data_IF_824216841997
#
_entry.id   IF_824216841997
#
_cell.length_a   1.000
_cell.length_b   1.000
_cell.length_c   1.000
_cell.angle_alpha   90.00
_cell.angle_beta   90.00
_cell.angle_gamma   90.00
#
_symmetry.space_group_name_H-M   'P 1'
#
loop_
_entity.id
_entity.type
_entity.pdbx_description
1 polymer ?
#
# COMPACT_ATOMS: atom_id res chain seq x y z
N UNK A 1 -44.34 -142.63 -55.19
CA UNK A 1 -42.61 -142.11 -55.76
C UNK A 1 -42.83 -139.73 -55.28
N UNK A 2 -44.04 -139.88 -55.25
CA UNK A 2 -44.33 -138.17 -55.40
C UNK A 2 -44.69 -137.76 -53.19
N UNK A 3 -44.91 -138.43 -52.40
CA UNK A 3 -45.03 -138.79 -51.21
C UNK A 3 -42.96 -138.01 -50.49
N UNK A 4 -42.37 -139.00 -51.22
CA UNK A 4 -40.89 -138.78 -50.91
C UNK A 4 -40.27 -137.70 -51.25
N UNK A 5 -40.39 -136.88 -52.49
CA UNK A 5 -40.04 -135.71 -53.13
C UNK A 5 -40.90 -134.36 -52.17
N UNK A 6 -42.48 -134.70 -51.63
CA UNK A 6 -42.83 -133.53 -50.90
C UNK A 6 -41.89 -133.96 -49.60
N UNK A 7 -41.86 -135.04 -48.84
CA UNK A 7 -41.16 -134.67 -47.49
C UNK A 7 -40.00 -134.17 -47.70
N UNK A 8 -39.17 -134.69 -48.60
CA UNK A 8 -37.67 -134.28 -48.76
C UNK A 8 -37.32 -132.42 -48.91
N UNK A 9 -38.61 -131.92 -49.94
CA UNK A 9 -39.12 -130.50 -49.87
C UNK A 9 -38.99 -129.98 -48.77
N UNK A 10 -39.79 -130.31 -47.64
CA UNK A 10 -40.46 -129.95 -46.67
C UNK A 10 -39.35 -130.09 -45.48
N UNK A 11 -38.46 -131.38 -45.46
CA UNK A 11 -37.25 -130.75 -44.59
C UNK A 11 -35.70 -130.34 -44.96
N UNK A 12 -36.01 -130.17 -46.55
CA UNK A 12 -35.01 -128.58 -46.40
C UNK A 12 -35.42 -127.66 -46.45
N UNK A 13 -36.81 -127.15 -46.56
CA UNK A 13 -37.85 -125.94 -45.85
C UNK A 13 -37.35 -125.81 -44.35
N UNK A 14 -37.27 -127.11 -43.52
CA UNK A 14 -37.52 -126.97 -42.28
C UNK A 14 -35.77 -126.67 -42.08
N UNK A 15 -35.09 -126.94 -42.51
CA UNK A 15 -33.69 -127.02 -42.47
C UNK A 15 -33.72 -125.29 -42.33
N UNK A 16 -33.43 -125.22 -43.42
CA UNK A 16 -33.83 -123.82 -43.94
C UNK A 16 -33.92 -122.57 -42.61
N UNK A 17 -35.52 -122.90 -42.39
CA UNK A 17 -35.87 -122.40 -41.64
C UNK A 17 -35.59 -122.13 -39.92
N UNK A 18 -34.94 -123.41 -39.72
CA UNK A 18 -34.01 -123.95 -38.65
C UNK A 18 -32.83 -123.10 -39.09
N UNK A 19 -31.93 -122.72 -40.02
CA UNK A 19 -30.75 -121.73 -40.58
C UNK A 19 -30.86 -120.53 -40.07
N UNK A 20 -32.30 -120.39 -40.80
CA UNK A 20 -32.77 -118.81 -40.62
C UNK A 20 -33.11 -118.60 -38.81
N UNK A 21 -33.72 -119.55 -38.35
CA UNK A 21 -34.23 -119.19 -37.02
C UNK A 21 -32.70 -119.16 -36.05
N UNK A 22 -32.04 -120.26 -36.23
CA UNK A 22 -30.24 -120.04 -35.47
C UNK A 22 -29.46 -118.95 -36.02
N UNK A 23 -29.72 -117.89 -37.07
CA UNK A 23 -29.11 -116.82 -37.50
C UNK A 23 -29.83 -115.91 -36.99
N UNK A 24 -30.94 -115.34 -37.04
CA UNK A 24 -32.11 -114.71 -36.36
C UNK A 24 -31.59 -114.71 -34.56
N UNK A 25 -31.32 -115.46 -33.82
CA UNK A 25 -31.45 -115.61 -32.19
C UNK A 25 -29.97 -115.36 -32.21
N UNK A 26 -28.94 -115.33 -33.11
CA UNK A 26 -27.71 -115.04 -32.93
C UNK A 26 -27.90 -113.30 -33.46
N UNK A 27 -28.49 -112.99 -34.09
CA UNK A 27 -28.52 -111.47 -34.23
C UNK A 27 -29.52 -111.02 -33.29
N UNK A 28 -30.48 -111.40 -32.42
CA UNK A 28 -30.87 -111.05 -31.59
C UNK A 28 -30.13 -110.87 -30.39
N UNK A 29 -29.24 -112.08 -29.99
CA UNK A 29 -27.84 -111.98 -29.14
C UNK A 29 -27.27 -110.94 -29.25
N UNK A 30 -26.46 -110.45 -30.39
CA UNK A 30 -25.54 -109.75 -30.68
C UNK A 30 -26.39 -107.91 -30.66
N UNK A 31 -27.57 -107.94 -30.71
CA UNK A 31 -28.35 -106.59 -30.54
C UNK A 31 -28.20 -107.06 -29.50
N UNK A 32 -28.88 -107.27 -28.74
CA UNK A 32 -28.92 -107.44 -27.00
C UNK A 32 -27.96 -107.16 -26.27
N UNK A 33 -26.38 -107.41 -26.66
CA UNK A 33 -25.16 -107.29 -26.35
C UNK A 33 -24.67 -106.02 -26.72
N UNK A 34 -25.04 -105.63 -27.53
CA UNK A 34 -24.99 -104.45 -28.45
C UNK A 34 -25.61 -102.85 -27.84
N UNK A 35 -26.65 -103.36 -27.01
CA UNK A 35 -27.89 -102.72 -26.66
C UNK A 35 -27.32 -102.43 -25.06
N UNK A 36 -26.62 -103.35 -24.57
CA UNK A 36 -26.59 -103.54 -23.31
C UNK A 36 -25.08 -102.68 -23.05
N UNK A 37 -24.17 -103.04 -24.24
CA UNK A 37 -22.96 -101.77 -23.71
C UNK A 37 -23.29 -100.23 -24.50
N UNK A 38 -24.25 -100.33 -25.32
CA UNK A 38 -24.81 -98.94 -25.68
C UNK A 38 -25.35 -98.08 -24.48
N UNK A 39 -26.50 -99.08 -23.56
CA UNK A 39 -26.62 -98.49 -22.81
C UNK A 39 -25.54 -98.41 -21.18
N UNK A 40 -24.59 -99.20 -21.31
CA UNK A 40 -23.77 -98.64 -20.14
C UNK A 40 -22.65 -97.78 -20.55
N UNK A 41 -22.30 -97.54 -21.61
CA UNK A 41 -21.64 -96.25 -22.19
C UNK A 41 -22.30 -94.88 -21.92
N UNK A 42 -23.41 -94.96 -22.46
CA UNK A 42 -24.44 -93.67 -22.47
C UNK A 42 -24.41 -93.82 -20.72
N UNK A 43 -24.56 -94.50 -19.54
CA UNK A 43 -24.88 -94.43 -18.32
C UNK A 43 -23.42 -93.64 -17.69
N UNK A 44 -22.24 -94.05 -18.25
CA UNK A 44 -21.36 -93.90 -18.11
C UNK A 44 -20.61 -92.50 -18.70
N UNK A 45 -20.97 -91.86 -19.89
CA UNK A 45 -20.44 -90.82 -20.11
C UNK A 45 -21.84 -89.64 -19.82
N UNK A 46 -23.13 -89.85 -19.19
CA UNK A 46 -23.97 -89.13 -18.49
C UNK A 46 -23.69 -89.08 -17.37
N UNK A 47 -23.18 -89.87 -16.47
CA UNK A 47 -22.81 -89.43 -15.26
C UNK A 47 -21.26 -88.95 -15.16
N UNK A 48 -20.45 -88.92 -16.22
CA UNK A 48 -19.06 -88.11 -16.27
C UNK A 48 -19.96 -86.63 -16.60
N UNK A 49 -20.28 -86.48 -17.52
CA UNK A 49 -21.01 -85.42 -17.66
C UNK A 49 -22.09 -84.60 -16.35
N UNK A 50 -22.60 -85.24 -16.14
CA UNK A 50 -23.36 -84.59 -14.61
C UNK A 50 -22.40 -84.44 -13.75
N UNK A 51 -21.04 -85.31 -13.61
CA UNK A 51 -19.68 -84.51 -12.60
C UNK A 51 -19.33 -83.63 -12.86
N UNK A 52 -18.89 -83.22 -14.50
CA UNK A 52 -18.29 -82.24 -14.39
C UNK A 52 -18.81 -81.08 -14.36
N UNK A 53 -20.33 -81.32 -15.01
CA UNK A 53 -21.26 -79.99 -14.92
C UNK A 53 -21.54 -79.68 -13.00
N UNK A 54 -21.25 -80.29 -12.47
CA UNK A 54 -21.46 -80.16 -10.72
C UNK A 54 -20.10 -79.46 -10.45
N UNK A 55 -18.85 -79.88 -10.59
CA UNK A 55 -17.67 -79.67 -10.67
C UNK A 55 -17.64 -78.22 -10.97
N UNK A 56 -18.09 -77.32 -12.28
CA UNK A 56 -17.99 -76.77 -12.56
C UNK A 56 -18.82 -75.40 -11.89
N UNK A 57 -20.68 -76.04 -11.54
CA UNK A 57 -21.58 -75.62 -10.31
C UNK A 57 -20.78 -75.26 -9.26
N UNK A 58 -19.72 -76.05 -8.76
CA UNK A 58 -19.41 -75.83 -7.45
C UNK A 58 -18.37 -74.83 -7.66
N UNK A 59 -17.61 -74.96 -8.61
CA UNK A 59 -16.01 -73.97 -8.71
C UNK A 59 -17.03 -72.26 -8.78
N UNK A 60 -17.83 -72.11 -9.99
CA UNK A 60 -18.48 -70.96 -9.95
C UNK A 60 -19.29 -70.21 -8.63
N UNK A 61 -19.75 -71.27 -7.92
CA UNK A 61 -20.25 -71.21 -6.64
C UNK A 61 -19.53 -70.50 -5.57
N UNK A 62 -18.32 -71.08 -5.65
CA UNK A 62 -16.77 -70.73 -5.11
C UNK A 62 -15.98 -69.21 -5.45
N UNK A 63 -16.13 -69.06 -6.39
CA UNK A 63 -15.68 -68.04 -7.30
C UNK A 63 -17.02 -66.65 -6.91
N UNK A 64 -18.19 -67.20 -6.63
CA UNK A 64 -18.87 -66.13 -6.53
C UNK A 64 -18.80 -65.64 -5.23
N UNK A 65 -19.07 -66.70 -3.86
CA UNK A 65 -18.55 -66.38 -2.95
C UNK A 65 -17.15 -65.69 -2.63
N UNK A 66 -16.01 -66.13 -3.35
CA UNK A 66 -14.78 -65.21 -3.32
C UNK A 66 -15.08 -63.96 -3.45
N UNK A 67 -15.84 -63.57 -4.50
CA UNK A 67 -15.99 -62.21 -4.80
C UNK A 67 -17.28 -61.35 -4.16
N UNK A 68 -17.89 -62.02 -3.30
CA UNK A 68 -18.73 -61.16 -3.07
C UNK A 68 -18.09 -61.14 -1.31
N UNK A 69 -16.89 -61.91 -0.70
CA UNK A 69 -16.70 -61.33 -0.16
C UNK A 69 -15.11 -60.43 -0.03
N UNK A 70 -14.75 -60.31 -1.40
CA UNK A 70 -13.62 -59.02 -1.58
C UNK A 70 -14.87 -57.87 -2.36
N UNK A 71 -15.81 -58.02 -2.17
CA UNK A 71 -16.47 -56.94 -2.61
C UNK A 71 -16.92 -55.96 -0.89
N UNK A 72 -17.53 -56.82 0.01
CA UNK A 72 -17.85 -56.29 1.42
C UNK A 72 -15.82 -55.53 1.76
N UNK A 73 -15.08 -56.27 1.50
CA UNK A 73 -14.25 -55.66 2.08
C UNK A 73 -13.30 -54.55 1.46
N UNK A 74 -13.96 -54.28 0.25
CA UNK A 74 -13.77 -53.10 -0.10
C UNK A 74 -14.62 -52.51 -0.08
N UNK A 75 -16.03 -52.25 0.27
CA UNK A 75 -16.58 -51.63 0.45
C UNK A 75 -16.98 -50.81 1.84
N UNK A 76 -16.42 -51.96 2.85
CA UNK A 76 -15.93 -51.52 4.27
C UNK A 76 -14.54 -50.86 4.18
N UNK A 77 -13.71 -50.94 3.40
CA UNK A 77 -12.43 -49.53 3.21
C UNK A 77 -13.12 -48.00 2.86
N UNK A 78 -14.31 -48.57 1.72
CA UNK A 78 -14.75 -47.28 1.25
C UNK A 78 -15.15 -46.06 2.08
N UNK A 79 -15.80 -47.04 3.21
CA UNK A 79 -16.54 -46.38 3.98
C UNK A 79 -15.72 -45.73 5.33
N UNK A 80 -14.65 -46.29 5.28
CA UNK A 80 -13.41 -45.84 6.11
C UNK A 80 -13.17 -45.01 5.53
N UNK A 81 -12.67 -45.06 4.24
CA UNK A 81 -11.60 -43.79 3.97
C UNK A 81 -13.19 -42.16 3.62
N UNK A 82 -14.39 -42.22 3.42
CA UNK A 82 -15.16 -41.65 3.39
C UNK A 82 -15.35 -40.87 4.84
N UNK A 83 -15.36 -41.43 5.92
CA UNK A 83 -15.13 -41.17 6.90
C UNK A 83 -13.79 -40.34 7.28
N UNK A 84 -12.74 -40.92 7.02
CA UNK A 84 -11.50 -39.60 7.39
C UNK A 84 -11.54 -38.98 6.26
N UNK A 85 -12.12 -38.90 4.70
CA UNK A 85 -12.21 -37.56 4.19
C UNK A 85 -12.85 -36.39 4.40
N UNK A 86 -14.18 -36.95 5.17
CA UNK A 86 -14.93 -35.89 5.82
C UNK A 86 -14.52 -35.41 7.58
N UNK A 87 -13.61 -36.02 8.32
CA UNK A 87 -12.80 -35.31 8.97
C UNK A 87 -12.36 -34.37 8.65
N UNK A 88 -11.19 -34.74 7.73
CA UNK A 88 -10.16 -33.92 6.79
C UNK A 88 -10.95 -32.52 6.90
N UNK A 89 -11.79 -33.11 5.71
CA UNK A 89 -12.80 -31.32 5.43
C UNK A 89 -13.38 -30.56 6.61
N UNK A 90 -13.62 -31.27 7.48
CA UNK A 90 -14.21 -30.29 8.56
C UNK A 90 -13.07 -29.94 9.44
N UNK A 91 -11.70 -30.41 9.95
CA UNK A 91 -10.84 -29.93 10.11
C UNK A 91 -10.27 -28.43 9.32
N UNK A 92 -9.93 -28.88 7.74
CA UNK A 92 -10.27 -27.99 6.68
C UNK A 92 -10.98 -26.40 7.07
N UNK A 93 -12.12 -26.71 7.27
CA UNK A 93 -13.34 -25.84 7.22
C UNK A 93 -12.90 -25.23 8.42
N UNK A 94 -12.35 -25.56 9.88
CA UNK A 94 -12.05 -24.96 10.66
C UNK A 94 -10.68 -23.94 10.67
N UNK A 95 -9.96 -24.71 10.44
CA UNK A 95 -8.79 -23.85 9.62
C UNK A 95 -9.22 -22.90 8.82
N UNK A 96 -9.62 -22.59 7.78
CA UNK A 96 -10.20 -21.79 7.49
C UNK A 96 -10.90 -20.69 7.78
N UNK A 97 -12.01 -21.19 8.33
CA UNK A 97 -12.56 -19.99 9.59
C UNK A 97 -11.57 -18.99 10.13
N UNK A 98 -10.32 -20.28 10.99
CA UNK A 98 -9.62 -19.41 11.91
C UNK A 98 -8.33 -17.95 10.96
N UNK A 99 -8.05 -18.86 9.79
CA UNK A 99 -7.15 -17.64 8.88
C UNK A 99 -8.10 -16.79 8.64
N UNK A 100 -9.76 -16.77 8.57
CA UNK A 100 -10.31 -15.55 8.21
C UNK A 100 -10.03 -14.65 9.26
N UNK A 101 -10.51 -14.97 10.68
CA UNK A 101 -10.44 -14.43 11.51
C UNK A 101 -9.12 -13.40 11.37
N UNK A 102 -7.90 -14.46 12.03
CA UNK A 102 -6.25 -13.25 12.10
C UNK A 102 -6.14 -13.09 10.86
N UNK A 103 -6.43 -13.15 9.52
CA UNK A 103 -6.64 -12.01 8.74
C UNK A 103 -7.44 -10.52 8.54
N UNK A 104 -8.36 -10.85 9.25
CA UNK A 104 -9.53 -9.63 9.92
C UNK A 104 -8.72 -9.00 11.19
N UNK A 105 -8.14 -9.73 11.98
CA UNK A 105 -7.34 -9.06 12.86
C UNK A 105 -6.18 -8.52 12.47
N UNK A 106 -5.72 -8.59 11.43
CA UNK A 106 -4.03 -8.46 10.75
C UNK A 106 -4.34 -7.19 10.55
N UNK A 107 -5.71 -6.77 9.33
CA UNK A 107 -6.16 -6.02 8.57
C UNK A 107 -6.78 -5.40 9.67
N UNK A 108 -7.05 -5.28 10.97
CA UNK A 108 -7.20 -3.92 11.88
C UNK A 108 -6.21 -3.64 12.30
N UNK A 109 -5.27 -4.18 12.82
CA UNK A 109 -4.31 -3.81 13.70
C UNK A 109 -2.85 -3.00 12.29
N UNK A 110 -3.14 -2.77 11.21
CA UNK A 110 -2.18 -2.66 10.38
C UNK A 110 -2.96 -1.50 10.20
N UNK A 111 -4.63 -1.17 10.14
CA UNK A 111 -5.16 0.22 10.38
C UNK A 111 -4.58 0.87 11.50
N UNK A 112 -4.85 0.37 12.38
CA UNK A 112 -4.40 1.16 13.78
C UNK A 112 -2.71 1.51 13.72
N UNK A 113 -1.96 0.84 13.33
CA UNK A 113 -0.66 1.44 12.91
C UNK A 113 -0.31 2.27 12.35
N UNK A 114 -1.33 2.56 11.25
CA UNK A 114 -1.10 3.57 9.87
C UNK A 114 -2.08 4.90 10.48
N UNK A 115 -2.71 4.78 11.24
CA UNK A 115 -3.50 6.05 12.08
C UNK A 115 -2.25 6.48 13.52
N UNK A 116 -1.91 5.46 14.03
CA UNK A 116 -0.52 5.87 14.65
C UNK A 116 0.89 6.75 14.26
N UNK A 117 0.90 5.78 13.59
CA UNK A 117 1.91 6.63 12.63
C UNK A 117 2.04 8.50 12.04
N UNK A 118 0.52 8.33 11.72
CA UNK A 118 0.37 9.73 11.59
C UNK A 118 0.18 10.27 12.49
N UNK A 119 -0.28 10.08 13.37
CA UNK A 119 -0.68 10.89 14.85
C UNK A 119 0.86 11.07 15.13
N UNK A 120 2.05 10.29 15.30
CA UNK A 120 3.26 10.24 15.61
C UNK A 120 3.90 11.49 14.74
N UNK A 121 3.60 11.20 13.31
CA UNK A 121 4.06 12.28 12.54
C UNK A 121 3.65 13.92 12.64
N UNK A 122 2.20 14.22 13.17
CA UNK A 122 1.66 14.78 13.13
C UNK A 122 2.24 15.54 14.53
N UNK A 123 2.64 14.90 16.00
CA UNK A 123 2.98 15.13 17.09
C UNK A 123 4.45 15.29 17.00
N UNK A 124 5.58 14.95 16.09
CA UNK A 124 6.70 15.41 15.74
C UNK A 124 6.99 16.78 15.07
N UNK A 125 5.85 17.29 14.32
CA UNK A 125 5.76 18.45 13.64
C UNK A 125 5.27 19.47 15.01
N UNK A 126 4.77 18.90 15.50
CA UNK A 126 4.37 20.37 16.44
C UNK A 126 5.05 20.39 17.55
N UNK A 127 5.87 19.64 18.20
CA UNK A 127 7.03 19.18 18.77
C UNK A 127 8.23 20.21 17.94
N UNK A 128 8.58 20.04 16.75
CA UNK A 128 9.63 20.78 16.25
C UNK A 128 9.46 22.51 16.39
N UNK A 129 7.81 22.54 15.97
CA UNK A 129 7.60 23.98 15.73
C UNK A 129 7.31 24.39 17.24
N UNK A 130 7.29 24.05 18.34
CA UNK A 130 7.42 24.16 19.71
C UNK A 130 8.92 24.31 20.35
N UNK A 131 9.64 23.64 19.52
CA UNK A 131 11.07 23.85 19.93
C UNK A 131 11.95 24.83 18.78
N UNK A 132 11.34 25.44 17.74
CA UNK A 132 11.85 26.42 17.08
C UNK A 132 10.91 27.89 17.86
N UNK A 133 9.81 27.54 18.44
CA UNK A 133 8.84 29.41 19.09
C UNK A 133 10.03 29.26 20.26
N UNK A 134 10.23 28.36 20.86
CA UNK A 134 11.09 28.24 22.40
C UNK A 134 12.66 28.73 22.03
N UNK A 135 12.93 28.49 21.47
CA UNK A 135 14.39 28.88 20.80
C UNK A 135 14.59 30.09 20.46
N UNK A 136 13.56 30.82 19.90
CA UNK A 136 13.14 32.17 19.31
C UNK A 136 12.73 32.78 20.45
N UNK A 137 12.30 32.86 21.47
CA UNK A 137 11.78 33.47 22.70
C UNK A 137 12.88 33.18 23.81
N UNK A 138 13.61 32.27 23.96
CA UNK A 138 15.27 32.75 24.49
C UNK A 138 16.19 33.50 23.89
N UNK A 139 16.14 33.50 22.37
CA UNK A 139 17.06 34.73 22.01
C UNK A 139 16.32 36.04 22.15
N UNK A 140 15.27 36.16 22.05
CA UNK A 140 14.68 37.43 22.52
C UNK A 140 14.45 37.88 23.67
N UNK A 141 15.08 36.67 25.12
CA UNK A 141 14.82 37.26 26.40
C UNK A 141 16.88 37.66 26.52
N UNK A 142 17.43 37.29 25.21
CA UNK A 142 18.81 37.37 25.79
C UNK A 142 19.09 38.97 25.16
N UNK A 143 18.05 39.00 24.18
CA UNK A 143 18.04 40.63 23.50
C UNK A 143 17.88 41.75 24.46
N UNK A 144 16.75 41.49 25.42
CA UNK A 144 16.00 42.00 26.12
C UNK A 144 17.30 42.28 27.66
N UNK A 145 17.97 41.59 27.83
CA UNK A 145 18.91 41.50 28.98
C UNK A 145 19.72 42.54 28.41
N UNK A 146 20.43 41.95 27.66
CA UNK A 146 21.90 42.95 26.73
C UNK A 146 20.82 44.66 27.05
N UNK A 147 20.20 44.66 26.23
CA UNK A 147 19.27 46.08 26.24
C UNK A 147 19.03 46.84 27.86
N UNK A 148 19.20 45.83 28.78
CA UNK A 148 18.38 46.27 29.75
C UNK A 148 20.06 46.89 30.81
N UNK A 149 20.55 45.82 30.69
CA UNK A 149 22.47 46.07 30.68
C UNK A 149 22.92 47.25 30.17
N UNK A 150 22.53 47.65 29.02
CA UNK A 150 22.94 48.57 28.26
C UNK A 150 22.24 50.30 28.83
N UNK A 151 20.93 49.74 29.16
CA UNK A 151 20.61 50.98 29.69
C UNK A 151 21.23 51.44 31.53
N UNK A 152 20.92 50.06 32.29
CA UNK A 152 22.29 50.01 33.18
C UNK A 152 23.33 50.85 33.48
N UNK A 153 24.26 50.83 32.20
CA UNK A 153 25.41 51.11 31.85
C UNK A 153 24.97 52.91 31.43
N UNK A 154 24.30 53.09 30.44
CA UNK A 154 23.76 54.86 30.12
C UNK A 154 23.44 55.39 31.76
N UNK A 155 22.79 54.83 32.33
CA UNK A 155 22.22 55.12 33.46
C UNK A 155 23.10 55.70 34.69
N UNK A 156 24.05 54.63 34.85
CA UNK A 156 25.03 54.91 36.29
C UNK A 156 26.13 55.67 34.89
N UNK A 157 26.65 55.88 33.96
CA UNK A 157 26.75 57.38 32.98
C UNK A 157 26.19 58.20 33.64
N UNK A 158 25.31 58.67 33.50
CA UNK A 158 24.38 59.65 33.73
C UNK A 158 24.36 60.18 35.11
N UNK A 159 24.31 59.40 36.10
CA UNK A 159 24.37 59.62 37.35
C UNK A 159 25.72 59.99 37.96
N UNK A 160 27.15 59.54 37.17
CA UNK A 160 28.78 60.12 37.14
C UNK A 160 28.54 60.93 36.64
N UNK A 161 27.84 61.61 35.77
CA UNK A 161 27.91 62.58 34.87
C UNK A 161 27.08 63.91 36.06
N UNK A 162 26.39 64.04 36.27
CA UNK A 162 25.74 64.55 37.29
C UNK A 162 25.72 64.61 38.65
N UNK A 163 26.85 64.05 39.30
CA UNK A 163 27.56 63.77 40.59
C UNK A 163 28.63 64.56 40.25
N UNK A 164 29.64 65.16 39.07
CA UNK A 164 30.35 65.59 38.48
C UNK A 164 30.17 67.01 38.68
N UNK A 165 28.91 67.72 37.18
CA UNK A 165 28.49 68.88 37.93
C UNK A 165 28.17 69.25 38.77
N UNK A 166 27.48 68.21 39.94
CA UNK A 166 27.30 69.02 40.89
C UNK A 166 28.54 69.40 42.23
N UNK A 167 29.30 68.55 42.01
CA UNK A 167 30.69 68.74 42.48
C UNK A 167 31.50 69.91 42.23
N UNK A 168 31.02 70.38 40.56
CA UNK A 168 31.78 71.36 39.97
C UNK A 168 31.11 72.76 40.63
N UNK A 169 29.19 72.85 40.75
CA UNK A 169 28.71 73.61 40.90
C UNK A 169 29.14 73.90 42.17
N UNK A 170 29.16 73.24 43.43
CA UNK A 170 29.46 73.06 44.96
C UNK A 170 30.91 74.05 45.17
N UNK A 171 32.21 73.67 44.03
CA UNK A 171 33.21 74.19 44.02
C UNK A 171 33.33 75.77 43.13
N UNK A 172 32.22 76.03 42.39
CA UNK A 172 32.24 77.55 41.81
C UNK A 172 31.49 78.16 42.74
N UNK A 173 30.73 77.74 43.46
CA UNK A 173 29.58 78.74 45.07
C UNK A 173 30.85 78.92 45.78
N UNK A 174 32.05 78.43 46.16
CA UNK A 174 32.89 78.77 47.23
C UNK A 174 34.42 79.37 46.91
N UNK A 175 34.59 79.37 45.27
CA UNK A 175 34.93 80.08 44.66
C UNK A 175 34.95 81.64 44.55
N UNK A 176 33.35 81.48 44.71
CA UNK A 176 33.09 82.89 44.19
C UNK A 176 32.09 83.49 45.55
N UNK A 177 32.01 82.86 46.80
CA UNK A 177 32.49 83.52 48.08
C UNK A 177 33.61 83.94 48.62
N UNK A 178 34.50 83.32 48.26
CA UNK A 178 36.06 84.38 48.62
C UNK A 178 36.25 85.35 47.97
N UNK A 179 35.81 85.21 46.38
CA UNK A 179 35.92 86.69 45.37
C UNK A 179 35.32 87.51 46.23
N UNK A 180 34.33 87.28 46.37
CA UNK A 180 33.25 88.35 47.02
C UNK A 180 33.69 88.76 48.44
N UNK A 181 34.35 88.05 49.06
CA UNK A 181 34.62 88.32 50.97
C UNK A 181 36.13 89.66 50.36
N UNK A 182 37.20 88.66 49.20
CA UNK A 182 38.46 89.76 48.91
C UNK A 182 37.76 90.75 48.42
N UNK A 183 36.93 91.44 47.51
CA UNK A 183 36.62 92.56 46.67
C UNK A 183 36.41 93.22 48.17
N UNK A 184 35.19 92.98 49.05
CA UNK A 184 34.55 93.29 50.03
C UNK A 184 35.77 93.77 51.26
N UNK A 185 37.18 93.29 51.33
CA UNK A 185 38.05 93.17 52.16
C UNK A 185 38.81 94.83 51.26
N UNK A 186 38.91 95.00 50.03
CA UNK A 186 39.57 95.63 49.46
C UNK A 186 38.99 97.07 49.65
N UNK A 187 37.53 96.79 49.37
CA UNK A 187 36.69 98.18 49.27
C UNK A 187 36.54 98.67 50.79
N UNK A 188 36.70 98.38 52.36
CA UNK A 188 36.43 98.44 53.44
C UNK A 188 38.15 99.32 53.46
N UNK A 189 39.22 98.91 53.08
CA UNK A 189 40.60 99.43 52.86
C UNK A 189 40.68 100.68 52.63
N UNK A 190 39.99 101.29 52.12
CA UNK A 190 39.95 102.43 51.03
C UNK A 190 39.40 103.62 51.67
N UNK A 191 40.40 104.38 52.81
CA UNK A 191 39.64 105.69 53.80
C UNK A 191 40.50 107.11 52.71
N UNK A 192 40.36 106.92 51.54
CA UNK A 192 40.95 107.44 50.28
C UNK A 192 40.00 108.62 50.20
N UNK A 193 39.81 110.32 50.27
CA UNK A 193 39.03 111.25 49.70
C UNK A 193 38.69 110.90 47.90
N UNK A 194 38.45 109.60 48.13
CA UNK A 194 37.66 109.63 46.84
C UNK A 194 37.24 110.36 45.81
N UNK A 195 36.31 111.73 46.06
CA UNK A 195 36.04 112.37 45.43
C UNK A 195 36.84 113.42 44.66
N UNK A 196 37.51 113.79 45.48
CA UNK A 196 39.03 114.63 45.09
C UNK A 196 40.26 113.73 43.98
N UNK A 197 40.03 112.35 44.68
CA UNK A 197 41.19 111.44 43.75
C UNK A 197 40.09 111.51 42.66
N UNK A 198 38.81 111.03 42.63
CA UNK A 198 38.29 110.56 41.20
C UNK A 198 37.95 112.11 40.48
N UNK A 199 37.88 112.92 40.82
CA UNK A 199 38.07 114.18 39.96
C UNK A 199 38.97 114.54 39.30
N UNK A 200 40.40 114.74 40.07
CA UNK A 200 41.77 114.44 39.30
C UNK A 200 42.09 113.17 38.44
N UNK A 201 41.46 111.84 38.71
CA UNK A 201 42.01 110.91 38.09
C UNK A 201 40.48 110.62 37.07
N UNK A 202 39.57 111.28 37.84
CA UNK A 202 38.76 111.06 35.99
C UNK A 202 39.12 112.32 34.97
N UNK A 203 39.72 113.34 35.31
CA UNK A 203 39.96 114.51 34.57
C UNK A 203 41.46 113.38 33.44
N UNK A 204 42.33 112.85 34.51
CA UNK A 204 43.19 112.26 33.90
C UNK A 204 43.04 110.93 33.10
N UNK A 205 42.19 110.39 33.65
CA UNK A 205 41.91 109.05 32.76
C UNK A 205 40.63 109.57 31.48
N UNK A 206 39.99 111.01 31.74
CA UNK A 206 39.27 111.18 30.53
C UNK A 206 40.45 111.92 29.33
N UNK A 207 41.61 112.28 29.81
CA UNK A 207 42.65 112.48 29.13
C UNK A 207 43.42 111.63 28.43
N UNK A 208 43.42 110.18 29.06
CA UNK A 208 44.49 109.26 29.24
C UNK A 208 42.94 108.08 27.76
N UNK A 209 41.87 107.99 28.50
CA UNK A 209 40.75 107.96 27.89
C UNK A 209 40.91 108.67 26.00
N UNK A 210 41.03 109.78 26.07
CA UNK A 210 41.25 110.57 24.81
C UNK A 210 42.10 110.05 24.16
N UNK A 211 43.44 109.99 24.14
CA UNK A 211 44.80 110.03 24.02
C UNK A 211 45.02 108.18 23.36
N UNK A 212 43.88 107.68 24.39
CA UNK A 212 43.84 105.99 24.26
C UNK A 212 43.02 105.45 23.37
N UNK A 213 41.89 106.42 22.84
CA UNK A 213 40.71 106.17 21.89
C UNK A 213 41.33 106.80 20.54
N UNK A 214 41.95 107.77 20.65
CA UNK A 214 42.85 108.58 19.38
C UNK A 214 44.02 107.08 19.29
N UNK A 215 44.54 106.68 20.14
CA UNK A 215 45.66 105.38 19.45
C UNK A 215 45.02 103.93 19.41
N UNK A 216 44.21 103.84 20.09
CA UNK A 216 43.40 102.82 19.53
C UNK A 216 42.47 102.82 18.78
N UNK A 217 42.35 104.06 18.03
CA UNK A 217 41.27 104.12 16.53
C UNK A 217 42.28 104.37 15.52
N UNK A 218 43.82 104.79 15.75
CA UNK A 218 44.71 104.70 14.73
C UNK A 218 45.11 103.46 15.09
N UNK A 219 45.18 103.04 16.13
CA UNK A 219 45.86 100.99 16.28
C UNK A 219 44.30 100.20 15.53
N UNK A 220 43.41 100.33 15.85
CA UNK A 220 42.20 99.80 15.25
C UNK A 220 42.24 99.85 13.59
N UNK A 221 42.38 101.47 12.97
CA UNK A 221 42.72 101.31 12.20
C UNK A 221 43.59 101.00 10.95
N UNK A 222 44.75 100.72 11.70
CA UNK A 222 45.76 99.64 11.10
C UNK A 222 45.65 98.48 11.34
N UNK A 223 44.77 97.88 12.14
CA UNK A 223 44.37 96.65 12.59
C UNK A 223 43.20 96.18 11.99
N UNK A 224 42.02 96.88 11.78
CA UNK A 224 41.24 96.93 10.47
C UNK A 224 42.16 96.69 9.32
N UNK A 225 42.88 97.64 9.03
CA UNK A 225 43.52 97.41 7.66
C UNK A 225 44.70 96.40 7.65
N UNK A 226 45.06 96.01 8.67
CA UNK A 226 45.86 94.48 8.57
C UNK A 226 45.29 93.25 8.62
N UNK A 227 43.77 93.40 9.25
CA UNK A 227 42.88 92.29 9.74
C UNK A 227 42.64 92.01 8.37
N UNK A 228 41.89 92.80 7.36
CA UNK A 228 41.12 92.72 6.09
C UNK A 228 42.45 92.20 5.18
N UNK A 229 43.57 92.85 5.22
CA UNK A 229 44.87 91.91 4.94
C UNK A 229 45.13 90.74 5.16
N UNK A 230 45.14 90.29 6.74
CA UNK A 230 45.10 88.67 6.79
C UNK A 230 44.07 88.10 6.49
N UNK A 231 42.86 88.96 6.68
CA UNK A 231 42.26 88.09 6.15
C UNK A 231 41.44 88.02 4.87
N UNK A 232 42.24 88.41 4.04
CA UNK A 232 42.14 88.37 2.76
C UNK A 232 43.17 87.33 2.03
N UNK A 233 44.38 87.14 3.21
CA UNK A 233 45.28 86.21 2.91
C UNK A 233 45.06 84.73 3.82
N UNK A 234 44.43 84.62 5.04
CA UNK A 234 43.08 83.75 5.16
C UNK A 234 42.73 83.35 4.18
N UNK A 235 41.83 83.78 3.56
CA UNK A 235 40.82 83.83 2.23
C UNK A 235 41.34 82.93 1.34
N UNK A 236 42.68 83.26 1.15
CA UNK A 236 43.71 83.24 0.08
C UNK A 236 44.24 81.23 0.40
N UNK A 237 44.14 81.39 1.92
CA UNK A 237 44.64 80.14 2.77
C UNK A 237 43.49 79.05 3.04
N UNK A 238 42.48 79.69 3.11
CA UNK A 238 40.81 78.71 2.89
C UNK A 238 40.75 77.99 1.61
N UNK A 239 40.60 78.92 0.65
CA UNK A 239 40.57 78.23 -0.87
C UNK A 239 41.33 76.79 -0.76
N UNK A 240 42.70 77.55 -0.55
CA UNK A 240 44.09 76.51 -0.80
C UNK A 240 43.49 75.10 0.09
N UNK A 241 43.04 75.21 1.16
CA UNK A 241 43.12 74.21 2.20
C UNK A 241 42.09 73.55 2.24
N UNK A 242 40.46 74.47 2.08
CA UNK A 242 39.20 73.36 1.73
C UNK A 242 39.52 72.63 0.58
N UNK A 243 40.22 73.24 -0.44
CA UNK A 243 40.41 72.05 -1.70
C UNK A 243 41.63 71.13 -0.99
N UNK A 244 42.34 71.33 -0.23
CA UNK A 244 43.41 70.44 0.19
C UNK A 244 42.41 69.02 1.35
N UNK A 245 41.52 70.11 2.11
CA UNK A 245 40.76 68.93 2.93
C UNK A 245 39.67 68.16 2.05
N UNK A 246 39.16 69.12 1.52
CA UNK A 246 38.12 68.37 0.66
C UNK A 246 38.60 67.33 -0.98
N UNK A 247 39.34 67.36 -0.99
CA UNK A 247 40.49 65.88 -1.52
C UNK A 247 40.61 65.25 -0.91
N UNK A 248 41.12 65.25 0.29
CA UNK A 248 41.51 64.26 1.14
C UNK A 248 39.96 63.45 2.01
N UNK A 249 38.66 64.10 2.38
CA UNK A 249 37.47 63.51 2.60
C UNK A 249 37.19 62.57 1.57
N UNK A 250 37.21 63.32 0.47
CA UNK A 250 36.85 62.62 -1.05
C UNK A 250 37.57 61.02 -1.00
N UNK A 251 39.32 61.34 -0.82
CA UNK A 251 39.97 59.82 -0.92
C UNK A 251 39.70 59.27 -0.27
N UNK A 252 39.78 59.63 1.35
CA UNK A 252 39.16 58.85 2.15
C UNK A 252 37.46 57.69 2.03
N UNK A 253 36.55 58.51 1.75
CA UNK A 253 35.61 57.74 1.30
C UNK A 253 35.64 56.80 0.05
N UNK A 254 36.02 57.06 -0.74
CA UNK A 254 36.75 56.23 -2.14
C UNK A 254 37.60 55.28 -1.43
N UNK A 255 38.62 55.26 -0.37
CA UNK A 255 39.06 54.28 0.13
C UNK A 255 38.29 52.97 0.83
N UNK A 256 37.09 54.13 1.71
CA UNK A 256 36.13 52.76 2.58
C UNK A 256 34.94 52.34 1.35
N UNK A 257 34.58 52.84 0.19
CA UNK A 257 33.98 52.36 -0.96
C UNK A 257 34.85 51.02 -1.74
N UNK A 258 36.36 51.31 -1.80
CA UNK A 258 36.75 50.22 -2.38
C UNK A 258 37.09 48.96 -1.29
N UNK A 259 36.96 49.43 -0.37
CA UNK A 259 37.35 48.30 0.82
C UNK A 259 35.78 47.84 1.29
N UNK A 260 34.60 48.19 1.09
CA UNK A 260 33.57 47.70 0.97
C UNK A 260 33.17 47.26 -0.23
N UNK A 261 33.75 47.26 -1.41
CA UNK A 261 33.99 46.72 -2.89
C UNK A 261 34.31 45.45 -2.80
N UNK A 262 35.26 45.28 -2.31
CA UNK A 262 36.85 44.38 -2.24
C UNK A 262 36.17 43.53 -1.10
N UNK A 263 35.17 43.65 -0.32
CA UNK A 263 34.79 42.51 0.94
C UNK A 263 33.28 42.11 0.60
N UNK A 264 32.66 42.45 -0.44
CA UNK A 264 31.60 42.80 -1.16
C UNK A 264 31.85 41.56 -2.53
N UNK A 265 33.19 41.92 -2.71
CA UNK A 265 33.77 40.57 -3.71
C UNK A 265 33.97 39.81 -3.52
N UNK A 266 34.31 39.60 -2.20
CA UNK A 266 35.21 38.68 -1.23
C UNK A 266 34.19 37.73 -0.95
N UNK A 267 33.02 38.10 -0.29
CA UNK A 267 31.62 37.31 -0.55
C UNK A 267 31.04 36.62 -1.24
N UNK A 268 31.02 37.60 -2.54
CA UNK A 268 30.18 36.76 -4.05
C UNK A 268 31.26 35.61 -4.41
N UNK A 269 32.03 35.36 -4.51
CA UNK A 269 33.10 34.44 -5.06
C UNK A 269 32.73 33.00 -4.73
N UNK A 270 32.51 32.82 -3.38
CA UNK A 270 32.29 31.71 -2.68
C UNK A 270 30.25 31.22 -2.89
N UNK A 271 29.77 32.69 -2.99
CA UNK A 271 28.33 32.44 -3.27
C UNK A 271 28.10 31.92 -4.36
N UNK A 272 29.00 32.68 -5.73
CA UNK A 272 28.66 31.72 -7.26
C UNK A 272 29.25 30.25 -7.08
N UNK A 273 30.11 30.08 -6.89
CA UNK A 273 30.89 28.54 -6.24
C UNK A 273 29.64 28.09 -5.70
N UNK A 274 29.32 28.54 -4.67
CA UNK A 274 28.18 27.47 -4.51
C UNK A 274 26.76 27.24 -4.95
N UNK A 275 26.44 28.37 -5.79
CA UNK A 275 25.00 28.37 -6.32
C UNK A 275 25.64 27.85 -7.77
N UNK A 276 26.88 27.43 -8.61
CA UNK A 276 27.22 26.68 -9.89
C UNK A 276 27.23 25.37 -9.28
N UNK A 277 27.57 24.58 -8.29
CA UNK A 277 27.89 23.58 -7.75
C UNK A 277 26.27 22.87 -7.28
N UNK A 278 25.45 23.97 -6.47
CA UNK A 278 23.69 23.84 -6.12
C UNK A 278 22.97 23.44 -7.75
N UNK A 279 23.39 23.86 -8.47
CA UNK A 279 22.65 23.93 -10.26
C UNK A 279 23.22 22.59 -11.18
N UNK A 280 24.28 22.09 -11.08
CA UNK A 280 25.11 20.86 -11.33
C UNK A 280 24.57 19.58 -10.62
N UNK A 281 24.15 19.63 -9.29
CA UNK A 281 23.54 18.61 -8.45
C UNK A 281 22.11 19.18 -8.35
N UNK A 282 20.90 19.99 -9.07
CA UNK A 282 19.97 20.13 -9.16
C UNK A 282 19.65 19.50 -10.57
N UNK A 283 20.77 19.30 -11.80
CA UNK A 283 20.89 19.03 -13.13
C UNK A 283 20.93 17.26 -13.20
N UNK A 284 22.28 17.31 -12.20
CA UNK A 284 22.03 15.89 -11.69
C UNK A 284 20.86 14.60 -11.29
N UNK A 285 20.35 16.00 -9.74
CA UNK A 285 19.10 15.38 -9.74
C UNK A 285 17.98 14.96 -10.80
N UNK A 286 17.84 16.27 -11.58
CA UNK A 286 16.64 16.38 -12.98
C UNK A 286 16.91 15.25 -13.97
N UNK A 287 18.23 14.57 -14.18
CA UNK A 287 18.39 13.83 -14.70
C UNK A 287 18.40 12.22 -14.60
N UNK A 288 18.68 12.21 -13.06
CA UNK A 288 18.61 10.75 -12.60
C UNK A 288 16.63 10.71 -12.68
N UNK A 289 15.61 11.67 -11.88
CA UNK A 289 14.42 11.60 -12.12
C UNK A 289 13.64 10.98 -13.54
N UNK A 290 14.34 11.90 -14.53
CA UNK A 290 13.73 11.88 -15.76
C UNK A 290 13.89 9.93 -16.55
N UNK A 291 15.74 9.87 -15.93
CA UNK A 291 16.00 8.08 -16.51
C UNK A 291 14.77 7.29 -15.37
N UNK A 292 15.21 7.81 -14.46
CA UNK A 292 14.26 6.50 -13.50
C UNK A 292 12.55 6.89 -13.62
N UNK A 293 12.12 7.38 -14.01
CA UNK A 293 10.24 7.35 -14.71
C UNK A 293 10.60 7.05 -16.05
N UNK A 294 11.36 7.12 -16.91
CA UNK A 294 11.72 6.15 -18.40
C UNK A 294 11.40 4.88 -17.96
N UNK A 295 12.70 4.30 -16.88
CA UNK A 295 12.74 3.01 -16.47
C UNK A 295 11.05 2.67 -16.12
N UNK A 296 10.93 3.26 -14.84
CA UNK A 296 9.19 2.90 -14.64
C UNK A 296 8.20 2.65 -15.44
N UNK A 297 8.13 3.63 -16.57
CA UNK A 297 6.93 3.50 -17.58
C UNK A 297 7.66 2.35 -18.45
N UNK A 298 9.14 2.04 -18.32
CA UNK A 298 9.61 0.92 -19.16
C UNK A 298 8.92 -0.45 -18.67
N UNK A 299 9.17 -0.39 -17.59
CA UNK A 299 8.79 -1.37 -16.67
C UNK A 299 7.40 -2.15 -16.78
N UNK A 300 6.52 -0.91 -16.63
CA UNK A 300 4.86 -0.62 -17.06
C UNK A 300 4.66 -1.26 -18.01
N UNK A 301 4.80 -0.60 -19.00
CA UNK A 301 4.99 -1.62 -20.26
C UNK A 301 4.99 -3.20 -20.57
N UNK A 302 6.52 -3.85 -19.62
CA UNK A 302 6.87 -4.77 -19.90
C UNK A 302 5.55 -5.58 -19.19
N UNK A 303 5.08 -4.96 -18.16
CA UNK A 303 3.36 -6.04 -17.06
C UNK A 303 2.66 -5.62 -17.92
N UNK A 304 2.48 -4.77 -18.44
CA UNK A 304 1.20 -4.68 -19.76
C UNK A 304 1.19 -6.09 -20.64
N UNK A 305 2.40 -5.68 -21.18
CA UNK A 305 2.21 -6.89 -22.08
C UNK A 305 2.20 -8.24 -21.80
N UNK A 306 3.23 -8.36 -20.75
CA UNK A 306 2.92 -9.87 -20.19
C UNK A 306 1.65 -10.23 -19.35
N UNK A 307 0.33 -9.01 -18.80
CA UNK A 307 -0.77 -9.21 -18.62
C UNK A 307 -1.58 -9.96 -19.76
N UNK A 308 -1.40 -9.03 -21.06
CA UNK A 308 -1.96 -9.16 -22.11
C UNK A 308 -1.70 -10.61 -22.13
N UNK A 309 -0.64 -11.10 -22.44
CA UNK A 309 -0.29 -12.59 -23.01
C UNK A 309 -0.75 -13.28 -22.11
N UNK A 310 -0.60 -13.07 -20.59
CA UNK A 310 -1.50 -14.17 -19.89
C UNK A 310 -3.00 -14.51 -19.98
N UNK A 311 -3.95 -13.19 -20.16
CA UNK A 311 -5.16 -12.86 -20.13
C UNK A 311 -5.70 -13.88 -21.59
N UNK A 312 -4.51 -13.53 -22.94
CA UNK A 312 -4.78 -14.03 -24.00
C UNK A 312 -4.70 -15.50 -23.70
N UNK A 313 -4.00 -16.38 -22.83
CA UNK A 313 -3.18 -17.59 -23.00
C UNK A 313 -4.76 -18.22 -22.18
N UNK A 314 -5.13 -17.39 -20.82
CA UNK A 314 -6.41 -18.23 -20.22
C UNK A 314 -7.85 -17.73 -21.35
N UNK A 315 -7.77 -16.86 -22.31
CA UNK A 315 -8.83 -17.33 -23.01
C UNK A 315 -8.78 -18.14 -23.84
N UNK A 316 -7.79 -18.15 -24.33
CA UNK A 316 -7.48 -19.60 -25.35
C UNK A 316 -8.14 -21.24 -24.91
N UNK A 317 -7.40 -21.15 -23.08
CA UNK A 317 -7.83 -22.33 -22.43
C UNK A 317 -9.04 -23.07 -22.25
N UNK A 318 -9.69 -21.56 -21.88
CA UNK A 318 -11.06 -21.62 -21.77
C UNK A 318 -11.84 -22.22 -23.04
N UNK A 319 -11.42 -21.65 -24.03
CA UNK A 319 -12.19 -22.10 -25.34
C UNK A 319 -11.69 -23.67 -25.52
N UNK A 320 -10.41 -23.85 -25.59
CA UNK A 320 -9.83 -25.44 -25.66
C UNK A 320 -10.60 -26.65 -24.25
N UNK A 321 -10.92 -25.74 -23.33
CA UNK A 321 -11.84 -26.88 -22.59
C UNK A 321 -13.45 -27.02 -22.86
N UNK A 322 -13.96 -25.79 -23.45
CA UNK A 322 -14.97 -25.97 -23.90
C UNK A 322 -15.30 -26.79 -25.14
N UNK A 323 -14.29 -26.96 -25.97
CA UNK A 323 -14.10 -28.01 -27.05
C UNK A 323 -13.81 -29.16 -26.81
N UNK A 324 -13.30 -29.35 -25.79
CA UNK A 324 -13.11 -31.14 -25.37
C UNK A 324 -14.33 -31.23 -24.64
N UNK A 325 -15.77 -30.39 -23.79
CA UNK A 325 -16.22 -31.16 -23.54
C UNK A 325 -17.28 -30.79 -24.15
N UNK A 326 -17.31 -30.37 -25.77
CA UNK A 326 -18.77 -30.43 -26.71
C UNK A 326 -17.77 -32.01 -27.25
N UNK A 327 -16.78 -32.41 -27.70
CA UNK A 327 -16.67 -33.38 -28.12
C UNK A 327 -16.58 -34.99 -26.87
N UNK A 328 -16.38 -34.58 -25.69
CA UNK A 328 -17.15 -35.40 -24.74
C UNK A 328 -18.31 -36.09 -24.84
N UNK A 329 -19.27 -34.73 -24.85
CA UNK A 329 -20.61 -34.68 -25.04
C UNK A 329 -20.94 -35.40 -26.55
N UNK A 330 -20.49 -35.11 -27.56
CA UNK A 330 -20.37 -35.89 -28.95
C UNK A 330 -20.20 -37.15 -28.95
N UNK A 331 -18.96 -37.69 -28.21
CA UNK A 331 -18.61 -38.99 -27.77
C UNK A 331 -19.63 -39.74 -26.59
N UNK A 332 -20.60 -39.39 -25.95
CA UNK A 332 -21.51 -39.94 -25.18
C UNK A 332 -22.54 -40.30 -26.25
N UNK A 333 -23.07 -39.16 -26.87
CA UNK A 333 -24.32 -39.56 -27.77
C UNK A 333 -24.19 -40.51 -28.35
N UNK A 334 -22.98 -40.73 -29.03
CA UNK A 334 -22.54 -41.78 -30.12
C UNK A 334 -22.15 -43.14 -29.11
N UNK A 335 -22.01 -42.97 -27.88
CA UNK A 335 -21.96 -44.49 -27.31
C UNK A 335 -23.69 -44.74 -26.82
N UNK A 336 -24.13 -43.56 -26.78
CA UNK A 336 -25.82 -44.08 -26.49
C UNK A 336 -26.52 -44.10 -27.71
N UNK A 337 -26.31 -44.12 -29.03
CA UNK A 337 -27.06 -44.47 -30.28
C UNK A 337 -26.78 -45.84 -29.86
N UNK A 338 -25.05 -45.83 -30.24
CA UNK A 338 -24.44 -47.36 -30.68
C UNK A 338 -25.74 -47.99 -29.54
N UNK A 339 -25.84 -48.19 -28.46
CA UNK A 339 -26.20 -48.55 -27.12
C UNK A 339 -27.91 -49.19 -27.78
N UNK A 340 -28.41 -48.01 -28.12
CA UNK A 340 -29.86 -48.22 -28.61
C UNK A 340 -30.20 -48.68 -29.77
N UNK A 341 -28.81 -48.91 -30.59
CA UNK A 341 -28.77 -50.15 -31.74
C UNK A 341 -28.71 -50.87 -31.58
N UNK A 342 -27.79 -51.69 -30.24
CA UNK A 342 -27.69 -53.00 -29.68
C UNK A 342 -29.13 -53.04 -29.17
N UNK A 343 -29.65 -52.29 -28.36
CA UNK A 343 -31.04 -52.28 -27.12
C UNK A 343 -32.23 -52.41 -28.73
N UNK A 344 -32.33 -52.22 -29.85
CA UNK A 344 -32.66 -52.55 -30.90
C UNK A 344 -32.59 -54.27 -31.38
N UNK A 345 -31.14 -54.32 -31.97
CA UNK A 345 -30.92 -55.41 -32.02
C UNK A 345 -31.25 -56.79 -30.99
N UNK A 346 -30.77 -56.35 -29.89
CA UNK A 346 -31.48 -57.47 -28.79
C UNK A 346 -32.88 -57.54 -28.38
N UNK A 347 -33.80 -55.89 -28.76
CA UNK A 347 -34.76 -56.34 -28.21
C UNK A 347 -36.20 -56.91 -29.14
N UNK A 348 -35.41 -58.27 -30.22
CA UNK A 348 -35.82 -58.88 -30.74
C UNK A 348 -35.77 -60.64 -30.30
N UNK A 349 -35.06 -60.15 -29.11
CA UNK A 349 -35.15 -61.55 -27.96
C UNK A 349 -35.46 -61.73 -26.75
N UNK A 350 -37.08 -61.60 -26.34
CA UNK A 350 -37.28 -62.27 -25.07
C UNK A 350 -37.20 -61.79 -23.55
N UNK A 351 -37.43 -60.20 -24.09
CA UNK A 351 -37.59 -59.77 -22.22
C UNK A 351 -38.69 -58.61 -22.78
N UNK A 352 -39.81 -58.94 -23.09
CA UNK A 352 -41.06 -57.39 -23.39
C UNK A 352 -42.18 -58.08 -22.66
N UNK A 353 -41.76 -59.06 -21.74
CA UNK A 353 -43.43 -59.61 -21.53
C UNK A 353 -43.14 -59.27 -19.70
N UNK A 354 -42.02 -59.22 -19.53
CA UNK A 354 -42.01 -58.73 -17.44
C UNK A 354 -41.85 -57.35 -17.14
N UNK A 355 -41.88 -56.65 -17.78
CA UNK A 355 -41.32 -54.92 -17.14
C UNK A 355 -42.89 -54.04 -17.51
N UNK A 356 -43.88 -54.55 -18.17
CA UNK A 356 -44.83 -53.95 -17.99
C UNK A 356 -45.89 -53.36 -16.92
N UNK A 357 -45.30 -54.05 -15.65
CA UNK A 357 -46.28 -53.75 -14.87
C UNK A 357 -45.76 -53.50 -13.71
N UNK A 358 -44.10 -52.89 -13.60
CA UNK A 358 -44.03 -52.27 -12.76
C UNK A 358 -43.55 -50.86 -12.09
N UNK A 359 -44.07 -49.84 -13.57
CA UNK A 359 -43.46 -48.36 -13.43
C UNK A 359 -44.85 -47.74 -13.34
N UNK A 360 -46.05 -47.80 -12.87
CA UNK A 360 -47.55 -47.52 -12.02
C UNK A 360 -46.61 -46.22 -11.31
N UNK A 361 -45.73 -45.80 -10.64
CA UNK A 361 -45.32 -45.01 -9.81
C UNK A 361 -44.40 -43.98 -10.09
N UNK A 362 -44.28 -43.27 -11.18
CA UNK A 362 -44.03 -41.79 -11.43
C UNK A 362 -44.81 -41.20 -10.48
N UNK A 363 -44.06 -40.29 -9.24
CA UNK A 363 -44.52 -39.26 -8.88
C UNK A 363 -45.20 -37.81 -9.69
N UNK A 364 -46.27 -37.66 -9.21
CA UNK A 364 -46.72 -36.45 -9.44
C UNK A 364 -46.15 -34.93 -9.05
N UNK A 365 -45.23 -34.46 -10.05
CA UNK A 365 -44.73 -33.46 -9.31
C UNK A 365 -45.96 -32.18 -9.38
N UNK A 366 -46.28 -32.02 -7.85
CA UNK A 366 -47.31 -30.50 -8.22
C UNK A 366 -46.27 -29.13 -8.60
N UNK A 367 -46.37 -28.29 -9.69
CA UNK A 367 -46.39 -27.19 -10.15
C UNK A 367 -47.15 -26.38 -9.04
N UNK A 368 -46.41 -25.76 -8.22
CA UNK A 368 -47.03 -24.69 -7.51
C UNK A 368 -46.42 -23.48 -8.38
N UNK A 369 -47.40 -22.00 -8.58
CA UNK A 369 -47.24 -21.03 -9.36
C UNK A 369 -47.13 -19.75 -8.15
N UNK A 370 -46.29 -18.85 -7.39
CA UNK A 370 -46.31 -17.84 -6.34
C UNK A 370 -45.27 -17.30 -6.66
N UNK A 371 -44.89 -16.21 -6.00
CA UNK A 371 -43.97 -14.82 -5.92
C UNK A 371 -42.84 -16.01 -4.76
N UNK A 372 -41.84 -15.41 -5.45
CA UNK A 372 -40.98 -16.84 -4.32
C UNK A 372 -39.70 -15.63 -3.84
N UNK A 373 -39.65 -15.33 -2.32
CA UNK A 373 -38.84 -14.96 -1.69
C UNK A 373 -37.37 -15.32 -0.77
N UNK A 374 -36.54 -14.78 -0.97
CA UNK A 374 -35.26 -15.35 -0.31
C UNK A 374 -35.50 -15.19 0.63
N UNK A 375 -35.52 -16.45 1.57
CA UNK A 375 -35.35 -15.94 2.79
C UNK A 375 -34.13 -16.07 3.81
N UNK A 376 -33.43 -16.86 3.43
CA UNK A 376 -32.44 -16.61 3.93
C UNK A 376 -30.82 -17.16 2.49
N UNK A 377 -29.43 -16.69 2.83
CA UNK A 377 -28.44 -16.86 2.16
C UNK A 377 -27.14 -17.38 2.48
N UNK A 378 -26.52 -18.11 2.40
CA UNK A 378 -25.22 -18.58 3.13
C UNK A 378 -24.61 -17.52 2.41
N UNK A 379 -23.71 -17.19 2.93
CA UNK A 379 -22.02 -15.81 3.25
C UNK A 379 -21.46 -16.27 2.28
N UNK A 380 -21.60 -17.52 1.90
CA UNK A 380 -20.04 -18.25 0.65
C UNK A 380 -21.37 -18.45 -0.51
N UNK A 381 -22.24 -18.11 -0.89
CA UNK A 381 -23.22 -18.53 -2.25
C UNK A 381 -23.64 -19.73 -2.35
N UNK A 382 -23.39 -20.35 -1.47
CA UNK A 382 -23.25 -22.56 -2.02
C UNK A 382 -24.65 -22.64 -2.25
N UNK A 383 -26.05 -22.60 -0.88
CA UNK A 383 -27.41 -22.42 -0.89
C UNK A 383 -28.28 -21.54 -0.95
N UNK A 384 -29.06 -21.15 -1.31
CA UNK A 384 -30.20 -20.03 -0.78
C UNK A 384 -31.29 -20.89 -0.44
N UNK A 385 -31.90 -20.30 0.82
CA UNK A 385 -33.10 -20.76 1.50
C UNK A 385 -34.47 -19.85 0.54
N UNK A 386 -35.45 -20.75 -0.34
CA UNK A 386 -36.24 -19.76 -0.94
C UNK A 386 -37.80 -19.99 -0.10
N UNK A 387 -38.49 -19.03 0.36
CA UNK A 387 -39.93 -19.55 0.65
C UNK A 387 -41.24 -18.92 -0.57
N UNK A 388 -41.76 -19.25 -0.36
CA UNK A 388 -43.20 -19.56 -1.47
C UNK A 388 -44.00 -17.88 -0.82
N UNK A 389 -43.88 -16.97 -0.95
CA UNK A 389 -45.02 -15.84 -0.54
C UNK A 389 -45.85 -16.01 -1.47
N UNK A 390 -46.91 -16.50 -1.11
CA UNK A 390 -48.41 -16.93 -1.81
C UNK A 390 -48.88 -15.26 -2.02
N UNK A 391 -49.55 -15.23 -3.60
CA UNK A 391 -49.90 -14.07 -3.69
C UNK A 391 -50.38 -13.01 -3.30
N UNK A 392 -49.48 -12.08 -2.58
CA UNK A 392 -50.00 -10.56 -2.16
C UNK A 392 -50.58 -9.71 -3.19
N UNK A 393 -51.94 -10.13 -3.53
CA UNK A 393 -52.59 -9.28 -4.00
C UNK A 393 -52.47 -7.71 -3.40
N UNK A 394 -51.99 -7.00 -4.54
CA UNK A 394 -51.58 -5.39 -4.06
C UNK A 394 -52.91 -4.93 -4.66
N UNK A 395 -53.77 -4.36 -3.80
CA UNK A 395 -54.28 -3.30 -4.21
C UNK A 395 -54.25 -2.17 -4.37
N UNK A 396 -53.76 -1.93 -5.02
CA UNK A 396 -53.92 -0.44 -5.60
C UNK A 396 -55.14 0.20 -5.63
N UNK A 397 -55.14 1.16 -4.27
CA UNK A 397 -55.71 2.32 -3.97
C UNK A 397 -55.92 3.30 -4.91
N UNK A 398 -56.58 3.58 -5.35
CA UNK A 398 -56.89 4.79 -6.16
C UNK A 398 -57.08 6.36 -5.48
N UNK A 399 -56.03 7.11 -5.14
CA UNK A 399 -56.06 8.13 -4.12
C UNK A 399 -56.98 9.23 -5.17
N UNK A 400 -58.15 9.40 -5.91
CA UNK A 400 -58.72 10.47 -6.36
C UNK A 400 -58.92 11.43 -5.28
N UNK A 401 -57.88 12.48 -6.30
CA UNK A 401 -58.23 13.77 -5.50
C UNK A 401 -58.64 15.02 -6.67
N UNK A 402 -60.28 15.51 -6.81
CA UNK A 402 -60.63 16.63 -7.11
C UNK A 402 -61.05 17.33 -5.69
#
# INVERSE_FOLDING_TARGET
MDLNIRLERYISLVKGLEHENVQLVGELRKMHDLWGQHNAEYKVTLSSSLVVSRNEYISTVRTSAQQAIRAKRIHANIDLFNRRIESVRHAQEGDRARCAELQSEISKAEADLQIHLRNNGQLAEERAQLTAQNAGLYSDFDKIYDELDLIRLELAECRGREERLLAEKDFLLKVQEREIIEIKTLLVETTFDARKFFENDIALAIRDIKIEYETSHKVIRTNVQSYYYKKIDEMRRLVESKSSDEIRHRREQIGKMESVVEDLRGRFGPLEKKNRILEDEYRQLQGAMVSDEERYEAEKRRREVEYRDALAMYQRLQVEKGSMAEVTLLELEIYRKMIECEEKRWGHREVVKMVKESFAQITKHRTYSGDIRIKDCDEHGKYVIVENAGHIGVRFAQNSRI
#
